data_IF_000876400641
#
_entry.id   IF_000876400641
#
_cell.length_a   1.000
_cell.length_b   1.000
_cell.length_c   1.000
_cell.angle_alpha   90.00
_cell.angle_beta   90.00
_cell.angle_gamma   90.00
#
_symmetry.space_group_name_H-M   'P 1'
#
loop_
_entity.id
_entity.type
_entity.pdbx_description
1 polymer ?
#
# COMPACT_ATOMS: atom_id res chain seq x y z
N UNK A 1 -15.50 -23.49 -49.11
CA UNK A 1 -16.13 -22.37 -48.46
C UNK A 1 -17.68 -22.65 -47.93
N UNK A 2 -17.78 -22.64 -46.76
CA UNK A 2 -18.97 -22.64 -45.67
C UNK A 2 -18.48 -21.20 -44.58
N UNK A 3 -19.27 -20.33 -44.64
CA UNK A 3 -19.35 -19.69 -43.27
C UNK A 3 -20.38 -19.60 -42.93
N UNK A 4 -20.87 -18.58 -41.89
CA UNK A 4 -20.75 -19.89 -40.62
C UNK A 4 -21.77 -20.12 -40.07
N UNK A 5 -22.02 -21.50 -39.23
CA UNK A 5 -23.29 -21.32 -38.03
C UNK A 5 -23.15 -19.96 -37.40
N UNK A 6 -24.36 -18.86 -37.66
CA UNK A 6 -24.27 -17.75 -37.05
C UNK A 6 -25.75 -17.69 -36.15
N UNK A 7 -25.32 -17.90 -34.66
CA UNK A 7 -26.43 -17.32 -33.62
C UNK A 7 -26.51 -15.86 -33.31
N UNK A 8 -25.82 -15.08 -33.62
CA UNK A 8 -25.80 -13.95 -33.46
C UNK A 8 -27.56 -13.42 -33.45
N UNK A 9 -28.30 -13.53 -34.20
CA UNK A 9 -30.09 -13.47 -33.86
C UNK A 9 -30.56 -13.56 -32.76
N UNK A 10 -29.66 -15.06 -31.88
CA UNK A 10 -30.62 -15.46 -30.53
C UNK A 10 -29.35 -14.51 -29.79
N UNK A 11 -29.96 -13.13 -29.22
CA UNK A 11 -28.94 -12.11 -28.32
C UNK A 11 -29.22 -12.79 -26.94
N UNK A 12 -28.28 -12.37 -26.14
CA UNK A 12 -28.39 -12.28 -24.98
C UNK A 12 -29.05 -11.38 -24.32
N UNK A 13 -30.22 -11.63 -23.29
CA UNK A 13 -31.00 -11.32 -22.62
C UNK A 13 -29.93 -10.31 -21.61
N UNK A 14 -30.22 -9.35 -21.45
CA UNK A 14 -29.90 -8.22 -20.07
C UNK A 14 -30.07 -9.43 -19.23
N UNK A 15 -28.77 -9.43 -18.53
CA UNK A 15 -29.00 -10.14 -17.04
C UNK A 15 -29.36 -11.71 -17.18
N UNK A 16 -29.75 -12.64 -18.52
CA UNK A 16 -29.88 -13.65 -18.74
C UNK A 16 -28.44 -14.32 -18.36
N UNK A 17 -28.46 -15.82 -17.33
CA UNK A 17 -27.48 -17.01 -17.29
C UNK A 17 -27.17 -17.18 -18.82
N UNK A 18 -26.00 -17.44 -19.03
CA UNK A 18 -25.05 -18.09 -19.78
C UNK A 18 -25.58 -19.55 -20.72
N UNK A 19 -26.36 -20.46 -19.33
CA UNK A 19 -26.60 -21.17 -19.54
C UNK A 19 -28.06 -21.41 -20.15
N UNK A 20 -28.94 -20.55 -19.91
CA UNK A 20 -30.05 -20.11 -20.16
C UNK A 20 -30.39 -19.41 -21.85
N UNK A 21 -29.75 -18.51 -21.99
CA UNK A 21 -29.26 -18.58 -23.65
C UNK A 21 -28.71 -19.66 -24.32
N UNK A 22 -27.93 -20.53 -23.86
CA UNK A 22 -27.54 -21.46 -24.53
C UNK A 22 -28.76 -22.49 -24.97
N UNK A 23 -29.27 -22.69 -23.86
CA UNK A 23 -30.75 -24.03 -23.93
C UNK A 23 -31.47 -23.53 -24.71
N UNK A 24 -31.21 -22.28 -25.34
CA UNK A 24 -32.55 -21.29 -26.60
C UNK A 24 -32.24 -21.90 -27.59
N UNK A 25 -30.42 -21.57 -27.65
CA UNK A 25 -29.72 -21.94 -29.01
C UNK A 25 -30.22 -23.33 -29.50
N UNK A 26 -29.68 -24.28 -28.42
CA UNK A 26 -29.58 -25.79 -28.68
C UNK A 26 -31.32 -25.98 -29.32
N UNK A 27 -32.20 -25.34 -28.60
CA UNK A 27 -33.35 -26.09 -28.76
C UNK A 27 -34.13 -25.34 -30.26
N UNK A 28 -33.48 -24.08 -30.60
CA UNK A 28 -33.75 -23.70 -31.69
C UNK A 28 -32.78 -24.11 -32.90
N UNK A 29 -31.42 -24.72 -32.74
CA UNK A 29 -30.76 -25.67 -33.43
C UNK A 29 -31.20 -27.08 -33.72
N UNK A 30 -32.07 -27.87 -32.46
CA UNK A 30 -32.95 -29.12 -33.03
C UNK A 30 -33.93 -28.82 -33.68
N UNK A 31 -34.75 -28.17 -33.56
CA UNK A 31 -35.97 -27.39 -34.25
C UNK A 31 -36.01 -26.58 -35.81
N UNK A 32 -34.23 -26.24 -36.01
CA UNK A 32 -34.57 -25.97 -37.49
C UNK A 32 -33.41 -26.71 -38.36
N UNK A 33 -33.09 -27.45 -37.26
CA UNK A 33 -31.97 -28.67 -38.26
C UNK A 33 -32.36 -29.67 -38.43
N UNK A 34 -33.47 -30.36 -37.41
CA UNK A 34 -33.72 -31.89 -37.63
C UNK A 34 -33.35 -32.36 -36.57
N UNK A 35 -32.15 -31.98 -35.95
CA UNK A 35 -31.27 -32.68 -35.21
C UNK A 35 -30.02 -33.40 -36.05
N UNK A 36 -29.82 -32.35 -37.02
CA UNK A 36 -28.75 -32.18 -37.24
C UNK A 36 -26.95 -31.74 -36.43
N UNK A 37 -26.34 -32.83 -35.85
CA UNK A 37 -25.75 -32.85 -34.98
C UNK A 37 -24.12 -31.87 -34.95
N UNK A 38 -23.63 -31.18 -36.86
CA UNK A 38 -23.29 -30.46 -37.13
C UNK A 38 -23.26 -28.91 -36.40
N UNK A 39 -24.48 -28.32 -36.15
CA UNK A 39 -25.26 -27.23 -35.37
C UNK A 39 -24.94 -27.04 -33.73
N UNK A 40 -25.36 -28.26 -33.40
CA UNK A 40 -25.47 -28.66 -31.71
C UNK A 40 -23.62 -29.04 -30.95
N UNK A 41 -23.02 -29.40 -32.34
CA UNK A 41 -21.24 -29.23 -31.73
C UNK A 41 -21.19 -27.84 -32.29
N UNK A 42 -21.37 -27.37 -32.93
CA UNK A 42 -20.66 -26.13 -33.18
C UNK A 42 -21.19 -24.83 -32.14
N UNK A 43 -22.43 -24.93 -31.38
CA UNK A 43 -23.01 -24.10 -30.55
C UNK A 43 -22.12 -24.46 -28.85
N UNK A 44 -22.21 -25.91 -28.92
CA UNK A 44 -21.53 -26.36 -27.89
C UNK A 44 -20.13 -26.36 -27.53
N UNK A 45 -19.44 -25.42 -28.78
CA UNK A 45 -18.13 -25.10 -28.58
C UNK A 45 -17.87 -23.71 -28.77
N UNK A 46 -19.03 -23.17 -28.86
CA UNK A 46 -19.35 -21.16 -28.84
C UNK A 46 -19.28 -21.32 -27.12
N UNK A 47 -20.35 -21.96 -26.47
CA UNK A 47 -20.55 -21.96 -25.10
C UNK A 47 -19.35 -22.04 -24.49
N UNK A 48 -18.56 -23.12 -24.84
CA UNK A 48 -17.43 -23.60 -24.14
C UNK A 48 -16.36 -22.99 -24.02
N UNK A 49 -16.17 -22.02 -25.30
CA UNK A 49 -15.09 -20.50 -25.68
C UNK A 49 -15.66 -19.97 -24.78
N UNK A 50 -16.99 -18.98 -24.45
CA UNK A 50 -17.90 -18.37 -23.42
C UNK A 50 -17.57 -18.18 -22.27
N UNK A 51 -17.79 -19.61 -21.96
CA UNK A 51 -17.61 -20.31 -20.40
C UNK A 51 -16.29 -19.78 -20.05
N UNK A 52 -14.77 -20.44 -20.77
CA UNK A 52 -13.87 -19.78 -20.50
C UNK A 52 -13.53 -18.30 -20.21
N UNK A 53 -14.01 -17.85 -21.33
CA UNK A 53 -13.94 -15.82 -21.47
C UNK A 53 -14.16 -15.39 -19.85
N UNK A 54 -15.40 -15.98 -19.71
CA UNK A 54 -16.20 -15.73 -18.61
C UNK A 54 -15.52 -16.18 -17.21
N UNK A 55 -14.69 -17.28 -17.16
CA UNK A 55 -14.21 -17.59 -16.19
C UNK A 55 -12.69 -16.95 -15.94
N UNK A 56 -12.30 -16.63 -16.89
CA UNK A 56 -11.00 -15.75 -17.10
C UNK A 56 -11.44 -14.36 -16.73
N UNK A 57 -12.56 -13.79 -17.07
CA UNK A 57 -12.98 -12.46 -16.60
C UNK A 57 -13.17 -12.33 -14.67
N UNK A 58 -13.85 -13.10 -14.24
CA UNK A 58 -14.42 -13.48 -13.38
C UNK A 58 -12.96 -13.08 -12.31
N UNK A 59 -11.71 -14.45 -12.68
CA UNK A 59 -10.67 -14.27 -12.14
C UNK A 59 -9.95 -13.18 -11.87
N UNK A 60 -10.39 -12.33 -13.33
CA UNK A 60 -9.46 -10.45 -13.27
C UNK A 60 -9.76 -9.86 -12.15
N UNK A 61 -11.52 -10.04 -11.89
CA UNK A 61 -12.47 -9.34 -11.52
C UNK A 61 -11.59 -9.89 -9.83
N UNK A 62 -11.63 -11.18 -9.22
CA UNK A 62 -11.41 -11.16 -8.04
C UNK A 62 -9.86 -10.56 -8.09
N UNK A 63 -8.88 -10.66 -8.78
CA UNK A 63 -7.35 -10.59 -8.40
C UNK A 63 -7.39 -8.51 -8.38
N UNK A 64 -8.13 -8.09 -9.42
CA UNK A 64 -8.11 -6.72 -9.60
C UNK A 64 -8.77 -5.99 -7.96
N UNK A 65 -9.85 -6.93 -7.34
CA UNK A 65 -10.25 -6.34 -6.22
C UNK A 65 -9.53 -6.80 -4.94
N UNK A 66 -8.55 -7.84 -5.19
CA UNK A 66 -7.75 -8.10 -4.09
C UNK A 66 -6.43 -7.15 -3.84
N UNK A 67 -5.99 -6.67 -5.69
CA UNK A 67 -4.95 -5.60 -5.64
C UNK A 67 -5.74 -4.42 -5.07
N UNK A 68 -7.13 -3.88 -5.57
CA UNK A 68 -7.55 -2.52 -4.88
C UNK A 68 -7.08 -2.47 -3.34
N UNK A 69 -7.82 -3.53 -2.56
CA UNK A 69 -7.45 -3.79 -1.40
C UNK A 69 -6.49 -3.79 -0.45
N UNK A 70 -5.57 -4.29 -0.82
CA UNK A 70 -3.82 -4.23 -0.59
C UNK A 70 -3.13 -3.14 -1.18
N UNK A 71 -3.49 -2.45 -1.96
CA UNK A 71 -3.38 -1.19 -2.56
C UNK A 71 -3.66 -0.26 -1.71
N UNK A 72 -4.96 0.04 -1.04
CA UNK A 72 -5.69 0.92 0.20
C UNK A 72 -4.98 0.84 1.37
N UNK A 73 -4.51 -0.29 1.94
CA UNK A 73 -4.04 -0.77 2.79
C UNK A 73 -2.48 0.00 2.92
N UNK A 74 -1.69 -0.26 2.17
CA UNK A 74 -0.03 0.48 1.76
C UNK A 74 -0.42 1.59 1.75
N UNK A 75 -1.55 2.29 0.73
CA UNK A 75 -1.76 3.73 1.13
C UNK A 75 -1.77 4.28 2.32
N UNK A 76 -2.77 3.63 3.21
CA UNK A 76 -3.32 3.84 4.69
C UNK A 76 -2.00 3.75 5.38
N UNK A 77 -0.70 2.67 5.37
CA UNK A 77 0.51 2.69 6.12
C UNK A 77 1.57 3.73 5.73
N UNK A 78 1.73 3.94 4.59
CA UNK A 78 2.64 5.16 3.84
C UNK A 78 2.21 6.31 4.86
N UNK A 79 0.77 6.77 4.92
CA UNK A 79 0.25 7.86 5.54
C UNK A 79 0.62 7.91 6.60
N UNK A 80 0.46 6.76 7.41
CA UNK A 80 0.52 6.85 8.85
C UNK A 80 2.29 7.15 9.50
N UNK A 81 3.17 6.25 8.06
CA UNK A 81 4.28 6.46 8.62
C UNK A 81 4.91 7.63 8.06
N UNK A 82 4.35 8.98 7.50
CA UNK A 82 4.80 10.01 6.83
C UNK A 82 4.20 10.90 8.16
N UNK A 83 3.29 10.71 8.82
CA UNK A 83 2.71 11.19 10.04
C UNK A 83 3.35 11.19 11.18
N UNK A 84 3.94 9.89 11.42
CA UNK A 84 5.22 9.59 12.07
C UNK A 84 6.32 10.31 12.19
N UNK A 85 6.73 10.54 10.89
CA UNK A 85 7.83 11.10 10.66
C UNK A 85 7.92 12.11 10.85
N UNK A 86 6.97 13.07 10.33
CA UNK A 86 6.56 14.49 10.77
C UNK A 86 6.91 14.92 11.81
N UNK A 87 6.44 14.41 12.86
CA UNK A 87 6.61 14.14 14.53
C UNK A 87 7.55 13.98 15.09
N UNK A 88 8.56 13.11 14.09
CA UNK A 88 9.53 12.32 14.82
C UNK A 88 11.09 13.56 14.69
N UNK A 89 11.84 13.90 15.15
CA UNK A 89 12.80 14.85 15.32
C UNK A 89 13.89 13.48 14.88
N UNK A 90 14.76 14.25 14.03
CA UNK A 90 15.64 13.36 13.47
C UNK A 90 17.26 12.81 14.89
N UNK A 91 17.45 11.98 14.94
CA UNK A 91 18.75 11.56 16.10
C UNK A 91 19.64 12.55 16.19
N UNK A 92 19.86 13.51 15.33
CA UNK A 92 21.35 14.64 14.99
C UNK A 92 20.30 15.79 15.79
N UNK A 93 19.44 15.85 15.63
CA UNK A 93 18.50 17.26 16.05
C UNK A 93 18.27 17.26 17.50
N UNK A 94 17.88 15.59 17.78
CA UNK A 94 17.58 15.49 19.24
C UNK A 94 18.85 15.39 19.55
N UNK A 95 20.02 15.23 19.50
CA UNK A 95 21.44 14.83 20.05
C UNK A 95 21.42 16.46 20.43
N UNK A 96 21.44 17.23 19.63
CA UNK A 96 22.00 18.86 19.28
C UNK A 96 21.62 19.28 20.70
N UNK A 97 19.86 18.92 20.69
CA UNK A 97 19.04 19.75 21.80
C UNK A 97 19.17 19.25 22.76
N UNK A 98 19.59 17.92 23.01
CA UNK A 98 20.31 17.39 24.53
C UNK A 98 21.83 17.89 24.82
N UNK A 99 22.35 18.31 23.82
CA UNK A 99 23.94 18.47 24.80
C UNK A 99 23.36 20.45 24.56
N UNK A 100 22.76 21.00 24.04
CA UNK A 100 22.50 22.18 24.15
C UNK A 100 22.05 22.57 25.56
N UNK A 101 20.96 21.68 25.83
CA UNK A 101 20.06 21.84 26.92
C UNK A 101 21.39 21.55 28.20
N UNK A 102 22.04 20.58 28.15
CA UNK A 102 23.20 20.06 29.28
C UNK A 102 24.13 21.45 29.18
N UNK A 103 24.61 22.24 28.80
CA UNK A 103 25.38 23.24 28.48
C UNK A 103 24.51 24.53 28.77
N UNK A 104 23.34 24.69 28.55
CA UNK A 104 22.49 25.84 29.26
C UNK A 104 21.97 25.36 30.93
N UNK A 105 21.89 24.05 31.33
CA UNK A 105 22.09 23.87 32.65
C UNK A 105 23.60 24.45 33.59
N UNK A 106 24.59 23.63 33.02
CA UNK A 106 25.88 24.03 33.61
C UNK A 106 26.37 25.57 33.79
N UNK A 107 25.92 26.57 32.64
CA UNK A 107 25.98 27.83 32.75
C UNK A 107 25.08 28.36 33.40
N UNK A 108 23.62 28.21 33.37
CA UNK A 108 22.94 28.81 34.89
C UNK A 108 23.07 28.29 36.48
N UNK A 109 23.64 26.82 36.28
CA UNK A 109 24.24 26.42 37.70
C UNK A 109 25.54 26.99 38.58
N UNK A 110 26.24 27.50 37.40
CA UNK A 110 27.06 28.04 37.38
C UNK A 110 27.15 29.83 37.80
N UNK A 111 26.68 30.67 37.32
CA UNK A 111 25.53 31.51 37.33
C UNK A 111 25.23 31.57 38.88
N UNK A 112 24.00 30.65 39.24
CA UNK A 112 23.52 30.67 40.74
C UNK A 112 24.72 30.31 41.84
N UNK A 113 26.16 30.07 41.05
CA UNK A 113 27.09 29.90 42.29
C UNK A 113 27.85 31.00 42.56
N UNK A 114 27.67 31.85 41.27
CA UNK A 114 28.29 33.35 41.61
C UNK A 114 27.85 34.07 42.96
N UNK A 115 28.70 34.74 43.66
CA UNK A 115 28.17 35.74 43.95
C UNK A 115 26.93 36.80 44.11
N UNK A 116 26.61 37.57 44.62
CA UNK A 116 25.57 38.51 44.55
C UNK A 116 25.76 39.49 43.56
N UNK A 117 26.77 39.28 43.43
CA UNK A 117 27.34 40.55 42.32
C UNK A 117 27.76 39.83 40.96
N UNK A 118 27.64 38.48 41.02
CA UNK A 118 27.97 38.04 39.55
C UNK A 118 29.67 38.01 39.43
N UNK A 119 30.42 37.70 40.69
CA UNK A 119 31.56 37.40 40.83
C UNK A 119 31.95 35.76 40.58
N UNK A 120 32.66 35.31 39.81
CA UNK A 120 32.94 33.96 39.99
C UNK A 120 33.57 33.71 41.31
N UNK A 121 33.21 32.19 42.12
CA UNK A 121 33.32 31.46 43.29
C UNK A 121 34.50 30.57 42.51
N UNK A 122 35.20 29.47 43.51
CA UNK A 122 35.47 28.45 43.49
C UNK A 122 34.43 27.18 43.33
N UNK A 123 33.22 27.24 43.41
CA UNK A 123 32.63 26.71 43.10
C UNK A 123 31.46 27.27 41.66
N UNK A 124 31.59 27.97 41.26
CA UNK A 124 31.21 28.44 39.54
C UNK A 124 32.41 27.97 38.77
N UNK A 125 33.73 28.46 39.04
CA UNK A 125 34.54 27.62 38.48
C UNK A 125 34.17 26.35 38.26
N UNK A 126 34.42 25.72 39.49
CA UNK A 126 34.23 24.23 39.26
C UNK A 126 33.05 23.76 38.69
N UNK A 127 31.56 23.97 38.17
CA UNK A 127 30.80 24.17 37.28
C UNK A 127 30.91 24.03 36.12
N UNK A 128 31.65 25.04 35.74
CA UNK A 128 31.96 25.55 34.47
C UNK A 128 32.89 24.45 33.81
N UNK A 129 34.23 23.96 34.53
CA UNK A 129 34.94 22.96 34.16
C UNK A 129 34.32 22.03 34.16
N UNK A 130 33.17 21.51 34.43
CA UNK A 130 32.42 19.98 34.02
C UNK A 130 32.15 19.99 32.80
N UNK A 131 32.50 18.70 32.61
CA UNK A 131 32.71 18.24 31.28
C UNK A 131 31.30 17.78 30.54
N UNK A 132 30.79 18.01 29.43
CA UNK A 132 29.53 17.81 29.32
C UNK A 132 29.26 16.69 28.67
N UNK A 133 28.06 15.84 28.92
CA UNK A 133 27.72 14.54 28.65
C UNK A 133 28.01 13.86 27.48
N UNK A 134 28.68 12.90 27.52
CA UNK A 134 29.04 12.14 25.87
C UNK A 134 28.14 12.38 24.91
N UNK A 135 28.20 12.46 23.94
CA UNK A 135 27.01 12.26 22.89
C UNK A 135 26.74 10.72 22.51
N UNK A 136 25.60 10.46 22.65
CA UNK A 136 24.88 9.00 22.87
C UNK A 136 24.60 8.35 20.91
N UNK A 137 24.37 9.35 19.98
CA UNK A 137 24.34 8.76 18.53
C UNK A 137 25.11 9.43 17.66
N UNK A 138 26.18 10.70 18.04
CA UNK A 138 26.79 11.63 16.54
C UNK A 138 28.31 10.81 16.95
N UNK A 139 28.97 10.03 17.66
CA UNK A 139 30.22 9.47 17.88
C UNK A 139 30.50 8.40 16.89
N UNK A 140 29.78 8.17 16.02
CA UNK A 140 29.83 6.64 15.15
C UNK A 140 30.23 7.55 13.93
N UNK A 141 31.50 8.50 13.48
CA UNK A 141 32.24 8.33 12.40
C UNK A 141 32.85 7.00 11.98
N UNK A 142 32.14 6.37 11.02
CA UNK A 142 32.69 5.31 10.29
C UNK A 142 34.18 5.50 9.74
N UNK A 143 35.29 4.92 10.25
CA UNK A 143 36.71 5.39 9.84
C UNK A 143 36.05 4.91 8.45
N UNK A 144 36.58 5.95 7.27
CA UNK A 144 37.34 5.48 6.16
C UNK A 144 38.04 4.14 5.65
#
# INVERSE_FOLDING_TARGET
MKAPYNFDHIRSKNGEPLTEWFVRIIEWAISESKGSQGRIRYALHQLERMARDEGIAEGRREVQARMDMETAKLRKRIADLDLFLKASVSRIEAEEARQKAAEGMRNRASERAETKHGVPTNTSDAIDNLSLPKPLFTNTVRPK
#
